data_IF_380589912230
#
_entry.id   IF_380589912230
#
_cell.length_a   1.000
_cell.length_b   1.000
_cell.length_c   1.000
_cell.angle_alpha   90.00
_cell.angle_beta   90.00
_cell.angle_gamma   90.00
#
_symmetry.space_group_name_H-M   'P 1'
#
loop_
_entity.id
_entity.type
_entity.pdbx_description
1 polymer ?
#
# COMPACT_ATOMS: atom_id res chain seq x y z
N UNK A 1 -12.19 -9.42 -16.80
CA UNK A 1 -10.97 -9.97 -17.14
C UNK A 1 -10.61 -8.96 -16.86
N UNK A 2 -9.37 -9.15 -15.86
CA UNK A 2 -8.87 -7.56 -15.41
C UNK A 2 -7.35 -7.82 -15.45
N UNK A 3 -6.76 -6.86 -16.93
CA UNK A 3 -5.82 -6.59 -17.61
C UNK A 3 -4.72 -7.08 -16.42
N UNK A 4 -3.76 -7.80 -16.82
CA UNK A 4 -2.18 -8.10 -16.55
C UNK A 4 -1.79 -7.18 -16.53
N UNK A 5 -1.66 -6.33 -15.23
CA UNK A 5 -0.66 -4.85 -15.27
C UNK A 5 0.77 -5.69 -15.92
N UNK A 6 1.21 -4.59 -17.07
CA UNK A 6 2.68 -4.68 -16.94
C UNK A 6 3.41 -4.09 -16.23
N UNK A 7 3.22 -4.16 -14.90
CA UNK A 7 4.44 -3.44 -13.75
C UNK A 7 5.47 -3.82 -13.85
N UNK A 8 6.47 -3.23 -13.94
CA UNK A 8 7.95 -3.25 -14.32
C UNK A 8 8.28 -3.01 -12.91
N UNK A 9 8.73 -3.40 -12.10
CA UNK A 9 8.93 -3.05 -10.60
C UNK A 9 10.55 -2.29 -11.09
N UNK A 10 10.13 -0.82 -9.97
CA UNK A 10 11.29 0.04 -10.25
C UNK A 10 12.94 -0.59 -9.65
N UNK A 11 13.49 -0.82 -10.43
CA UNK A 11 14.84 -1.81 -10.43
C UNK A 11 14.87 -2.38 -9.50
N UNK A 12 13.80 -3.06 -9.07
CA UNK A 12 14.15 -4.72 -8.25
C UNK A 12 14.26 -5.94 -9.34
N UNK A 13 15.38 -7.24 -8.82
CA UNK A 13 15.71 -7.84 -9.76
C UNK A 13 14.56 -9.03 -9.01
N UNK A 14 13.84 -10.43 -10.12
CA UNK A 14 13.24 -11.17 -10.17
C UNK A 14 13.10 -11.95 -8.54
N UNK A 15 13.97 -12.06 -8.03
CA UNK A 15 14.79 -12.54 -6.85
C UNK A 15 14.41 -11.88 -5.43
N UNK A 16 14.68 -10.54 -5.50
CA UNK A 16 14.45 -9.48 -4.60
C UNK A 16 12.44 -9.74 -4.54
N UNK A 17 11.80 -9.83 -5.42
CA UNK A 17 10.07 -9.48 -6.03
C UNK A 17 9.56 -10.74 -5.04
N UNK A 18 10.38 -11.80 -5.45
CA UNK A 18 9.89 -12.95 -5.28
C UNK A 18 10.28 -12.96 -3.42
N UNK A 19 11.23 -12.11 -2.88
CA UNK A 19 11.54 -12.10 -1.20
C UNK A 19 10.17 -11.48 -1.02
N UNK A 20 9.83 -10.27 -1.36
CA UNK A 20 8.87 -9.70 -1.25
C UNK A 20 7.55 -10.17 -0.78
N UNK A 21 7.09 -10.90 -2.11
CA UNK A 21 5.80 -11.76 -2.20
C UNK A 21 5.65 -13.04 -1.16
N UNK A 22 7.00 -13.44 -1.56
CA UNK A 22 7.24 -14.14 0.15
C UNK A 22 6.67 -13.66 1.55
N UNK A 23 7.44 -12.83 2.02
CA UNK A 23 7.29 -11.85 3.16
C UNK A 23 5.66 -11.48 3.44
N UNK A 24 5.01 -11.07 1.92
CA UNK A 24 3.35 -10.73 2.10
C UNK A 24 2.76 -12.41 2.15
N UNK A 25 3.12 -13.38 1.54
CA UNK A 25 1.87 -14.69 1.94
C UNK A 25 2.46 -14.97 3.74
N UNK A 26 3.58 -14.59 3.81
CA UNK A 26 3.88 -15.06 5.29
C UNK A 26 2.95 -14.02 6.30
N UNK A 27 2.69 -12.58 6.24
CA UNK A 27 2.02 -11.80 6.84
C UNK A 27 0.89 -12.27 6.48
N UNK A 28 0.10 -12.44 5.41
CA UNK A 28 -1.00 -12.89 5.23
C UNK A 28 -1.73 -14.11 6.29
N UNK A 29 -0.91 -15.08 6.68
CA UNK A 29 -1.20 -16.21 7.62
C UNK A 29 -1.23 -15.60 9.07
N UNK A 30 -1.58 -14.19 9.19
CA UNK A 30 -1.21 -13.48 10.70
C UNK A 30 0.00 -14.02 11.55
N UNK A 31 0.84 -14.61 11.05
CA UNK A 31 2.46 -14.33 11.80
C UNK A 31 3.12 -13.42 11.93
N UNK A 32 3.14 -12.88 13.17
CA UNK A 32 3.80 -11.35 13.60
C UNK A 32 5.02 -11.59 13.22
N UNK A 33 5.55 -10.72 12.69
CA UNK A 33 6.89 -9.78 11.99
C UNK A 33 8.15 -10.61 12.54
N UNK A 34 7.94 -10.03 13.84
CA UNK A 34 9.33 -10.59 15.18
C UNK A 34 9.58 -11.81 15.23
N UNK A 35 8.30 -12.71 14.43
CA UNK A 35 8.37 -14.20 14.74
C UNK A 35 8.56 -14.99 13.36
N UNK A 36 8.59 -13.87 12.14
CA UNK A 36 9.61 -14.77 11.23
C UNK A 36 10.83 -14.08 10.74
N UNK A 37 11.19 -15.29 10.67
CA UNK A 37 12.55 -15.72 10.04
C UNK A 37 13.11 -15.18 8.66
N UNK A 38 14.28 -15.15 8.48
CA UNK A 38 14.90 -14.40 7.49
C UNK A 38 14.61 -16.22 6.38
N UNK A 39 14.66 -17.20 6.77
CA UNK A 39 14.61 -18.44 6.26
C UNK A 39 13.36 -18.59 6.19
N UNK A 40 12.38 -18.12 7.14
CA UNK A 40 10.98 -18.50 6.46
C UNK A 40 10.63 -17.58 5.34
N UNK A 41 10.72 -16.26 4.87
CA UNK A 41 11.27 -15.44 3.72
C UNK A 41 11.98 -16.44 2.71
N UNK A 42 12.61 -16.73 2.77
CA UNK A 42 13.66 -17.82 1.85
C UNK A 42 12.81 -18.99 1.17
N UNK A 43 12.28 -19.47 2.12
CA UNK A 43 11.55 -21.04 2.57
C UNK A 43 10.01 -20.10 1.17
N UNK A 44 9.53 -19.48 1.94
CA UNK A 44 8.54 -18.87 1.04
C UNK A 44 8.47 -18.40 -0.18
N UNK A 45 9.81 -17.43 -0.26
CA UNK A 45 10.59 -16.98 -2.04
C UNK A 45 10.85 -17.81 -2.99
N UNK A 46 10.83 -19.38 -2.80
CA UNK A 46 11.78 -20.40 -3.08
C UNK A 46 12.84 -20.02 -3.36
N UNK A 47 14.04 -19.41 -2.54
CA UNK A 47 15.31 -19.17 -3.07
C UNK A 47 16.23 -19.34 -1.68
N UNK A 48 17.27 -19.70 -2.01
CA UNK A 48 18.11 -20.17 -0.78
C UNK A 48 18.29 -18.83 0.34
N UNK A 49 18.39 -18.69 1.20
CA UNK A 49 18.68 -17.98 2.40
C UNK A 49 19.74 -17.27 1.76
N UNK A 50 21.00 -17.40 1.92
CA UNK A 50 22.59 -17.31 0.96
C UNK A 50 22.43 -16.00 0.19
N UNK A 51 21.22 -16.47 -0.68
CA UNK A 51 20.95 -15.41 -1.80
C UNK A 51 20.14 -14.09 -1.15
N UNK A 52 18.92 -14.15 -0.22
CA UNK A 52 18.67 -13.00 0.74
C UNK A 52 19.94 -12.13 0.64
N UNK A 53 21.16 -12.51 1.97
CA UNK A 53 22.06 -11.90 2.12
C UNK A 53 22.97 -11.00 1.00
N UNK A 54 22.74 -11.65 -0.12
CA UNK A 54 22.84 -11.10 -1.12
C UNK A 54 22.60 -9.50 -1.77
N UNK A 55 21.34 -9.47 -1.42
CA UNK A 55 20.38 -8.49 -1.71
C UNK A 55 19.98 -7.34 -0.93
N UNK A 56 20.35 -7.98 0.32
CA UNK A 56 19.69 -7.63 1.54
C UNK A 56 20.37 -8.03 2.89
N UNK A 57 20.62 -6.59 3.65
CA UNK A 57 21.50 -6.81 5.00
C UNK A 57 20.76 -7.23 6.14
N UNK A 58 19.60 -7.25 6.27
CA UNK A 58 18.74 -7.57 7.48
C UNK A 58 17.14 -8.25 7.14
N UNK A 59 16.41 -8.59 7.93
CA UNK A 59 15.30 -8.72 8.08
C UNK A 59 14.37 -7.09 7.87
N UNK A 60 14.39 -6.49 8.77
CA UNK A 60 14.33 -5.22 8.19
C UNK A 60 13.76 -4.59 6.78
N UNK A 61 15.08 -4.80 6.20
CA UNK A 61 15.33 -4.26 4.97
C UNK A 61 14.56 -4.73 4.02
N UNK A 62 14.72 -5.69 3.92
CA UNK A 62 13.09 -6.56 3.19
C UNK A 62 12.04 -6.13 3.51
N UNK A 63 11.55 -6.23 5.02
CA UNK A 63 10.35 -5.54 4.93
C UNK A 63 10.18 -3.83 4.76
N UNK A 64 11.24 -3.05 4.45
CA UNK A 64 11.23 -1.55 4.21
C UNK A 64 11.03 -1.50 2.66
N UNK A 65 12.16 -2.36 1.74
CA UNK A 65 12.16 -2.87 0.24
C UNK A 65 10.54 -3.21 0.00
N UNK A 66 10.00 -4.18 0.58
CA UNK A 66 8.72 -4.90 0.13
C UNK A 66 7.94 -3.75 0.46
N UNK A 67 7.61 -2.75 1.46
CA UNK A 67 6.78 -1.60 1.34
C UNK A 67 6.58 -1.06 0.27
N UNK A 68 7.99 -0.17 -0.10
CA UNK A 68 8.66 0.58 -0.82
C UNK A 68 7.73 -0.06 -2.56
N UNK A 69 7.86 -1.18 -2.55
CA UNK A 69 7.59 -1.88 -4.03
C UNK A 69 5.98 -1.91 -4.10
N UNK A 70 5.54 -2.21 -2.30
CA UNK A 70 3.91 -2.15 -2.83
C UNK A 70 3.39 -0.90 -2.60
N UNK A 71 4.11 0.08 -2.25
CA UNK A 71 3.65 1.26 -2.53
C UNK A 71 3.67 1.56 -3.65
N UNK A 72 4.67 1.56 -4.20
CA UNK A 72 4.87 1.79 -5.97
C UNK A 72 4.07 1.32 -6.90
N UNK A 73 3.37 -0.21 -6.58
CA UNK A 73 2.79 -0.97 -7.50
C UNK A 73 1.50 -0.10 -7.72
N UNK A 74 1.19 -0.02 -6.08
CA UNK A 74 -0.74 1.08 -6.20
C UNK A 74 -0.42 2.16 -6.48
N UNK A 75 0.75 3.02 -6.05
CA UNK A 75 0.70 4.22 -7.26
C UNK A 75 0.63 4.29 -8.37
N UNK A 76 1.15 2.86 -9.26
CA UNK A 76 1.30 3.07 -10.36
C UNK A 76 0.18 2.36 -10.80
N UNK A 77 -0.52 1.94 -10.67
CA UNK A 77 -2.14 0.89 -11.12
C UNK A 77 -2.93 2.70 -10.78
N UNK A 78 -2.64 3.69 -9.66
CA UNK A 78 -3.69 4.78 -9.40
C UNK A 78 -3.05 5.74 -11.26
N UNK A 79 -2.18 5.58 -11.02
CA UNK A 79 -1.69 6.86 -12.14
C UNK A 79 -2.11 5.78 -13.48
N UNK A 80 -2.07 4.45 -13.61
CA UNK A 80 -3.12 3.99 -14.65
C UNK A 80 -4.46 3.95 -15.18
N UNK A 81 -5.07 4.54 -14.01
CA UNK A 81 -6.82 4.99 -13.90
C UNK A 81 -6.58 6.22 -14.47
N UNK A 82 -5.66 6.96 -14.09
CA UNK A 82 -5.85 8.90 -14.75
C UNK A 82 -5.55 8.77 -16.48
N UNK A 83 -5.40 7.44 -17.06
CA UNK A 83 -5.61 7.76 -18.65
C UNK A 83 -6.08 7.91 -18.88
N UNK A 84 -7.64 7.36 -18.41
CA UNK A 84 -8.84 6.91 -18.91
C UNK A 84 -9.88 7.81 -18.20
N UNK A 85 -11.55 7.60 -18.33
CA UNK A 85 -12.44 8.68 -17.61
C UNK A 85 -12.14 8.22 -16.07
N UNK A 86 -11.97 9.42 -15.58
CA UNK A 86 -11.65 9.75 -14.05
C UNK A 86 -12.98 10.05 -13.50
N UNK A 87 -13.01 8.89 -12.41
CA UNK A 87 -14.20 8.71 -12.07
C UNK A 87 -13.63 8.25 -10.33
N UNK A 88 -13.12 9.07 -9.19
CA UNK A 88 -13.03 9.58 -8.11
C UNK A 88 -13.73 7.97 -7.55
N UNK A 89 -14.86 8.02 -7.27
CA UNK A 89 -15.79 6.68 -6.98
C UNK A 89 -15.26 5.31 -7.35
N UNK A 90 -15.14 5.47 -8.56
CA UNK A 90 -15.04 3.63 -9.13
C UNK A 90 -13.72 3.31 -8.94
N UNK A 91 -12.95 4.80 -9.10
CA UNK A 91 -11.03 4.16 -8.53
C UNK A 91 -11.36 3.87 -7.37
N UNK A 92 -11.55 4.81 -6.33
CA UNK A 92 -11.86 4.29 -5.22
C UNK A 92 -12.65 2.55 -4.53
N UNK A 93 -13.84 2.56 -5.05
CA UNK A 93 -14.08 1.40 -4.99
C UNK A 93 -13.24 0.37 -5.60
N UNK A 94 -12.57 0.61 -6.50
CA UNK A 94 -11.36 -0.99 -7.25
C UNK A 94 -10.98 -1.01 -6.12
N UNK A 95 -9.88 0.27 -5.62
CA UNK A 95 -8.76 -0.13 -4.92
C UNK A 95 -9.22 -0.56 -3.40
N UNK A 96 -10.37 -0.02 -3.21
CA UNK A 96 -10.80 -1.14 -1.73
C UNK A 96 -11.11 -2.45 -2.32
N UNK A 97 -11.64 -2.90 -2.77
CA UNK A 97 -11.93 -4.34 -3.42
C UNK A 97 -10.29 -5.00 -3.81
N UNK A 98 -9.62 -4.68 -4.33
CA UNK A 98 -8.34 -4.59 -4.35
C UNK A 98 -7.51 -4.99 -3.43
N UNK A 99 -7.52 -4.13 -2.10
CA UNK A 99 -6.78 -4.01 -0.98
C UNK A 99 -7.50 -5.37 0.05
N UNK A 100 -9.52 -5.73 -0.44
CA UNK A 100 -9.66 -6.52 0.69
C UNK A 100 -9.45 -8.18 -0.30
N UNK A 101 -8.97 -7.69 -0.96
CA UNK A 101 -8.71 -9.20 -2.05
C UNK A 101 -6.54 -9.23 -1.73
N UNK A 102 -6.30 -8.69 -1.15
CA UNK A 102 -4.67 -8.67 -0.54
C UNK A 102 -4.00 -8.36 -2.39
N UNK A 103 -4.09 -7.81 -2.92
CA UNK A 103 -3.65 -8.08 -4.56
C UNK A 103 -3.03 -6.57 -4.53
N UNK A 104 -2.67 -5.61 -4.11
CA UNK A 104 -1.70 -4.26 -3.83
C UNK A 104 -1.24 -4.02 -2.77
N UNK A 105 -1.64 -4.30 -1.61
CA UNK A 105 -0.74 -4.00 0.17
C UNK A 105 -1.54 -4.86 0.98
N UNK A 106 -0.73 -5.54 1.33
CA UNK A 106 -1.23 -5.83 2.43
C UNK A 106 -0.99 -4.88 3.49
N UNK A 107 -2.45 -4.37 3.65
CA UNK A 107 -2.60 -3.00 4.89
C UNK A 107 -1.92 -3.82 6.04
N UNK A 108 -1.70 -4.74 6.63
CA UNK A 108 -0.58 -5.32 7.33
C UNK A 108 1.02 -4.99 7.64
N UNK A 109 1.15 -4.62 6.45
CA UNK A 109 2.97 -4.53 6.12
C UNK A 109 3.09 -2.88 6.27
N UNK A 110 2.49 -2.09 5.93
CA UNK A 110 2.23 -0.83 6.57
C UNK A 110 2.11 -0.55 8.15
N UNK A 111 1.23 -1.23 8.96
CA UNK A 111 1.66 -0.92 9.97
C UNK A 111 2.58 -1.78 10.54
N UNK A 112 2.77 -2.68 10.40
CA UNK A 112 4.21 -3.55 10.37
C UNK A 112 5.54 -2.32 10.61
N UNK A 113 5.76 -1.73 9.35
CA UNK A 113 6.60 -1.03 9.09
C UNK A 113 6.51 -0.10 10.45
N UNK A 114 5.66 0.28 10.81
CA UNK A 114 5.40 1.12 11.80
C UNK A 114 5.97 0.84 13.19
N UNK A 115 5.59 -0.26 13.21
CA UNK A 115 5.59 -0.76 14.62
C UNK A 115 6.61 -1.82 15.45
N UNK A 116 7.44 -2.11 13.95
CA UNK A 116 8.85 -3.30 13.84
C UNK A 116 9.75 -3.22 13.94
N UNK A 117 10.30 -1.70 13.27
CA UNK A 117 11.97 -0.90 13.34
C UNK A 117 11.87 -0.20 14.55
N UNK A 118 13.53 -1.07 15.10
CA UNK A 118 13.73 0.09 16.18
C UNK A 118 13.96 1.66 15.78
N UNK A 119 14.11 2.85 16.86
CA UNK A 119 14.33 4.44 16.40
C UNK A 119 15.60 4.44 15.80
N UNK A 120 16.40 3.46 15.96
CA UNK A 120 17.92 3.78 15.39
C UNK A 120 17.77 2.87 13.82
N UNK A 121 16.87 1.49 13.54
CA UNK A 121 17.15 1.17 12.59
C UNK A 121 16.32 2.10 11.51
N UNK A 122 14.76 2.46 12.40
CA UNK A 122 14.36 3.20 10.77
C UNK A 122 14.82 4.91 10.67
N UNK A 123 15.90 5.17 10.95
CA UNK A 123 16.52 6.21 11.08
C UNK A 123 17.59 5.64 9.40
N UNK A 124 18.69 4.90 9.84
CA UNK A 124 18.99 4.08 8.80
C UNK A 124 18.73 4.24 7.69
N UNK A 125 17.44 3.30 7.81
CA UNK A 125 16.65 2.63 6.71
C UNK A 125 16.10 4.07 5.82
N UNK A 126 15.53 4.94 7.08
CA UNK A 126 15.17 6.02 6.21
C UNK A 126 16.13 7.10 5.33
N UNK A 127 17.15 7.58 5.94
CA UNK A 127 18.22 7.95 5.18
C UNK A 127 18.85 7.02 3.92
N UNK A 128 18.98 5.62 3.85
CA UNK A 128 19.48 4.92 2.52
C UNK A 128 18.27 4.94 1.67
N UNK A 129 16.73 5.22 2.16
CA UNK A 129 15.42 4.59 1.04
C UNK A 129 14.81 6.62 0.67
N UNK A 130 15.57 7.67 1.27
CA UNK A 130 14.68 8.54 1.41
C UNK A 130 14.44 9.28 -0.22
N UNK A 131 15.41 9.37 -0.71
CA UNK A 131 14.89 9.63 -1.96
C UNK A 131 13.76 8.63 -2.80
N UNK A 132 13.76 7.33 -2.39
CA UNK A 132 12.55 6.77 -3.35
C UNK A 132 11.70 7.44 -2.49
N UNK A 133 11.37 7.41 -1.28
CA UNK A 133 10.24 7.78 -0.64
C UNK A 133 9.38 8.66 -1.01
N UNK A 134 10.66 9.67 -1.58
CA UNK A 134 10.49 11.58 -1.79
C UNK A 134 9.37 11.12 -3.40
N UNK A 135 10.22 10.41 -4.43
CA UNK A 135 9.78 10.22 -5.25
C UNK A 135 8.21 9.55 -5.57
N UNK A 136 7.96 8.40 -4.32
CA UNK A 136 6.53 7.91 -4.61
C UNK A 136 5.76 9.19 -3.74
N UNK A 137 6.01 10.03 -2.72
CA UNK A 137 5.27 11.07 -2.33
C UNK A 137 5.21 12.00 -3.44
N UNK A 138 6.21 12.02 -4.11
CA UNK A 138 5.59 13.06 -5.26
C UNK A 138 4.77 12.77 -6.38
N UNK A 139 4.95 11.78 -6.37
CA UNK A 139 3.87 11.36 -7.88
C UNK A 139 1.94 10.81 -6.86
N UNK A 140 2.32 10.98 -5.60
CA UNK A 140 0.99 10.71 -5.13
C UNK A 140 0.32 11.70 -4.96
N UNK A 141 1.05 13.03 -4.48
CA UNK A 141 0.06 13.94 -4.52
C UNK A 141 -0.23 14.93 -6.22
N UNK A 142 0.58 14.41 -7.01
CA UNK A 142 0.13 14.58 -8.53
C UNK A 142 -0.61 13.93 -8.77
N UNK A 143 -1.18 12.44 -8.69
CA UNK A 143 -2.35 11.21 -8.71
C UNK A 143 -3.36 12.29 -7.76
N UNK A 144 -3.16 12.72 -7.07
CA UNK A 144 -4.53 13.30 -5.67
C UNK A 144 -5.24 14.66 -6.28
N UNK A 145 -4.34 15.12 -6.30
CA UNK A 145 -4.57 16.31 -7.37
C UNK A 145 -5.49 16.54 -8.83
N UNK A 146 -5.18 15.30 -9.46
CA UNK A 146 -5.70 14.98 -11.10
C UNK A 146 -7.42 14.35 -10.46
N UNK A 147 -6.97 13.64 -9.65
CA UNK A 147 -8.48 12.58 -9.05
C UNK A 147 -9.34 13.68 -8.56
N UNK A 148 -8.78 14.96 -7.58
CA UNK A 148 -9.75 15.85 -6.60
C UNK A 148 -9.85 16.61 -7.95
N UNK A 149 -8.93 17.38 -8.39
CA UNK A 149 -9.92 17.73 -9.83
C UNK A 149 -11.25 17.13 -10.22
N UNK A 150 -11.11 16.05 -11.08
CA UNK A 150 -11.81 15.53 -11.78
C UNK A 150 -12.90 14.94 -10.94
N UNK A 151 -12.98 14.96 -9.54
CA UNK A 151 -14.20 14.77 -8.95
C UNK A 151 -14.96 15.91 -8.83
N UNK A 152 -14.13 16.73 -8.67
CA UNK A 152 -14.79 18.15 -8.71
C UNK A 152 -15.61 18.58 -9.92
N UNK A 153 -15.05 18.40 -11.13
CA UNK A 153 -15.58 18.09 -12.64
C UNK A 153 -16.84 17.73 -12.88
N UNK A 154 -16.80 16.59 -12.07
CA UNK A 154 -18.02 15.39 -12.22
C UNK A 154 -18.84 15.62 -11.39
N UNK A 155 -19.16 15.95 -10.34
CA UNK A 155 -19.84 16.75 -9.32
C UNK A 155 -20.16 15.83 -8.25
N UNK A 156 -18.49 14.79 -7.98
CA UNK A 156 -18.39 13.61 -7.08
C UNK A 156 -17.67 14.41 -5.54
N UNK A 157 -17.04 15.59 -5.73
CA UNK A 157 -16.68 16.37 -4.73
C UNK A 157 -17.29 18.09 -4.70
N UNK A 158 -17.80 18.26 -3.69
CA UNK A 158 -18.09 19.27 -2.96
C UNK A 158 -16.83 20.44 -3.36
N UNK A 159 -17.23 21.75 -4.62
CA UNK A 159 -15.97 22.09 -5.21
C UNK A 159 -15.93 23.21 -3.63
N UNK A 160 -16.29 23.33 -2.97
CA UNK A 160 -16.00 23.98 -1.55
C UNK A 160 -15.21 23.38 -0.47
N UNK A 161 -14.84 22.21 -0.47
CA UNK A 161 -13.82 21.70 -0.27
C UNK A 161 -11.91 21.18 -0.63
N UNK A 162 -11.43 21.72 0.53
CA UNK A 162 -9.87 21.98 -0.49
C UNK A 162 -9.31 20.64 -0.08
N UNK A 163 -8.35 20.23 -1.27
CA UNK A 163 -7.75 19.15 -1.64
C UNK A 163 -7.17 18.26 0.20
N UNK A 164 -6.69 19.66 1.03
CA UNK A 164 -6.32 18.76 2.31
C UNK A 164 -7.29 18.00 2.84
N UNK A 165 -8.80 18.44 2.95
CA UNK A 165 -10.10 18.21 3.47
C UNK A 165 -9.84 16.81 3.10
N UNK A 166 -10.07 16.37 1.52
CA UNK A 166 -10.39 15.20 1.00
C UNK A 166 -9.19 14.26 0.99
N UNK A 167 -8.04 14.42 0.81
CA UNK A 167 -6.85 13.50 1.56
C UNK A 167 -7.37 13.20 2.85
N UNK A 168 -7.22 13.77 3.74
CA UNK A 168 -7.97 13.75 5.59
C UNK A 168 -8.47 12.77 5.29
N UNK A 169 -9.64 13.23 4.86
CA UNK A 169 -10.72 12.19 4.41
C UNK A 169 -10.84 10.62 4.38
N UNK A 170 -10.11 10.66 3.40
CA UNK A 170 -9.59 9.34 2.43
C UNK A 170 -8.50 8.49 3.39
N UNK A 171 -7.44 9.27 3.67
CA UNK A 171 -6.24 8.79 4.52
C UNK A 171 -7.04 7.99 5.82
N UNK A 172 -7.56 9.03 6.78
CA UNK A 172 -8.23 8.58 8.19
C UNK A 172 -8.82 7.19 7.88
N UNK A 173 -9.73 7.45 6.79
CA UNK A 173 -11.05 6.64 6.42
C UNK A 173 -10.20 5.14 6.30
N UNK A 174 -9.15 4.62 5.79
CA UNK A 174 -8.21 3.68 5.24
C UNK A 174 -7.22 3.00 6.44
N UNK A 175 -6.65 4.02 7.13
CA UNK A 175 -5.85 3.98 8.45
C UNK A 175 -6.74 3.59 9.31
N UNK A 176 -7.86 3.91 9.79
CA UNK A 176 -8.88 3.74 11.04
C UNK A 176 -9.60 2.14 10.93
N UNK A 177 -9.65 2.06 9.32
CA UNK A 177 -10.08 0.33 9.13
C UNK A 177 -8.80 -0.69 9.07
N UNK A 178 -7.74 -0.28 8.48
CA UNK A 178 -6.56 -0.73 9.02
C UNK A 178 -6.22 -0.95 10.38
N UNK A 179 -6.24 -0.07 11.40
CA UNK A 179 -6.00 -0.18 12.80
C UNK A 179 -6.82 -1.28 13.48
N UNK A 180 -8.37 -0.80 12.71
CA UNK A 180 -9.63 -1.91 13.33
C UNK A 180 -8.82 -3.20 13.18
N UNK A 181 -8.48 -3.63 12.02
CA UNK A 181 -7.89 -5.14 11.62
C UNK A 181 -7.45 -5.61 12.59
N UNK A 182 -6.08 -4.64 12.73
CA UNK A 182 -5.11 -5.18 13.85
C UNK A 182 -5.57 -5.41 14.98
N UNK A 183 -6.69 -4.35 15.76
CA UNK A 183 -6.98 -4.77 17.01
C UNK A 183 -7.68 -5.56 17.40
N UNK A 184 -8.69 -6.62 16.18
CA UNK A 184 -9.55 -6.97 16.22
C UNK A 184 -9.32 -8.83 16.22
N UNK A 185 -7.96 -9.21 15.92
CA UNK A 185 -8.27 -10.29 15.76
C UNK A 185 -9.17 -11.26 14.98
N UNK A 186 -9.61 -10.89 14.13
CA UNK A 186 -10.89 -11.12 13.17
C UNK A 186 -10.67 -10.65 11.54
N UNK A 187 -10.26 -11.59 11.11
CA UNK A 187 -10.44 -11.55 9.23
C UNK A 187 -11.08 -10.44 8.85
N UNK A 188 -11.33 -9.84 7.82
CA UNK A 188 -12.50 -8.43 8.04
C UNK A 188 -14.00 -8.89 6.94
N UNK A 189 -14.14 -8.25 7.85
CA UNK A 189 -15.98 -8.44 7.51
C UNK A 189 -16.30 -7.53 5.99
N UNK A 190 -16.50 -8.47 5.09
CA UNK A 190 -16.72 -7.69 3.08
C UNK A 190 -17.71 -6.29 3.43
N UNK A 191 -18.21 -6.45 5.03
CA UNK A 191 -19.29 -5.10 5.11
C UNK A 191 -18.66 -3.68 5.48
N UNK A 192 -17.38 -4.00 5.58
CA UNK A 192 -16.91 -2.93 6.31
C UNK A 192 -16.01 -1.91 5.35
N UNK A 193 -15.26 -2.48 4.27
CA UNK A 193 -15.09 -1.47 3.18
C UNK A 193 -16.30 -0.71 2.33
N UNK A 194 -17.20 -1.61 1.99
CA UNK A 194 -18.39 -0.30 1.87
C UNK A 194 -19.19 0.52 2.59
N UNK A 195 -18.83 0.29 4.48
CA UNK A 195 -18.64 1.20 5.01
C UNK A 195 -17.84 2.54 4.85
N UNK A 196 -16.19 1.89 5.06
CA UNK A 196 -15.30 3.09 4.70
C UNK A 196 -15.63 4.02 2.87
N UNK A 197 -15.80 3.19 2.18
CA UNK A 197 -16.77 4.00 1.13
C UNK A 197 -17.96 4.73 0.93
N UNK A 198 -18.92 4.83 1.82
CA UNK A 198 -19.96 5.38 2.32
C UNK A 198 -19.61 6.21 3.29
N UNK A 199 -18.57 6.66 3.53
CA UNK A 199 -18.27 7.20 4.65
C UNK A 199 -17.51 8.41 3.89
N UNK A 200 -16.70 8.27 3.15
CA UNK A 200 -15.56 9.05 2.21
C UNK A 200 -16.90 9.69 1.27
N UNK A 201 -17.61 8.54 0.80
CA UNK A 201 -18.57 9.60 -0.18
C UNK A 201 -19.15 10.44 0.26
N UNK A 202 -20.03 10.22 1.03
CA UNK A 202 -20.60 11.20 1.99
C UNK A 202 -20.14 12.10 2.23
N UNK A 203 -18.72 12.54 3.03
CA UNK A 203 -18.03 13.37 3.58
C UNK A 203 -17.66 14.31 2.60
N UNK A 204 -17.31 13.87 0.82
CA UNK A 204 -16.75 14.66 -0.18
C UNK A 204 -18.15 15.27 -1.00
N UNK A 205 -19.44 14.56 -0.76
CA UNK A 205 -20.13 14.87 -1.72
C UNK A 205 -21.01 15.95 -1.66
N UNK A 206 -21.07 17.16 -2.73
CA UNK A 206 -22.09 18.25 -2.59
C UNK A 206 -23.19 17.75 -1.74
#
# INVERSE_FOLDING_TARGET
MVSRMKYEPLGYSPKEVAAFDGLFRLAATGKQFSNIKVQDIATAAGIGKGTLYEYFSSKEEILACAVLYALDRALSWLEDQLQGEISLYRTLETFLDMLEKEQLLPVTALTFLISSVSGQQKQELKQQYQNRMQEIFRRMQLCEKQFFEAGRRNGEIDPALDDSFCEYVIVSSLFGMAGRNLCAHQQGRKSEWKLVQQMVFRALRP
#
